data_IF_945869219640
#
_entry.id   IF_945869219640
#
_cell.length_a   1.000
_cell.length_b   1.000
_cell.length_c   1.000
_cell.angle_alpha   90.00
_cell.angle_beta   90.00
_cell.angle_gamma   90.00
#
_symmetry.space_group_name_H-M   'P 1'
#
loop_
_entity.id
_entity.type
_entity.pdbx_description
1 polymer ?
#
# COMPACT_ATOMS: atom_id res chain seq x y z
N UNK A 1 11.51 56.38 35.22
CA UNK A 1 10.64 55.94 34.56
C UNK A 1 10.93 55.07 33.44
N UNK A 2 11.28 53.84 33.56
CA UNK A 2 11.41 53.07 33.00
C UNK A 2 10.09 52.19 31.65
N UNK A 3 10.07 52.32 30.45
CA UNK A 3 9.19 51.93 29.64
C UNK A 3 9.55 50.42 29.51
N UNK A 4 8.66 49.23 29.72
CA UNK A 4 8.84 48.66 29.34
C UNK A 4 7.98 48.31 27.72
N UNK A 5 9.23 47.86 26.91
CA UNK A 5 8.81 47.48 25.72
C UNK A 5 8.41 46.21 25.55
N UNK A 6 7.10 45.73 25.80
CA UNK A 6 6.69 44.34 25.63
C UNK A 6 6.73 43.32 23.67
N UNK A 7 7.53 43.51 23.58
CA UNK A 7 7.64 42.89 22.20
C UNK A 7 6.78 41.94 21.47
N UNK A 8 5.79 42.15 21.48
CA UNK A 8 4.50 41.52 20.67
C UNK A 8 5.16 40.93 19.19
N UNK A 9 5.00 39.45 19.27
CA UNK A 9 5.73 38.75 18.06
C UNK A 9 4.36 39.41 16.95
N UNK A 10 4.84 39.28 15.77
CA UNK A 10 3.81 39.78 14.93
C UNK A 10 3.11 38.42 14.37
N UNK A 11 1.73 39.01 14.30
CA UNK A 11 0.39 37.99 13.82
C UNK A 11 0.99 37.14 13.00
N UNK A 12 1.53 37.72 11.72
CA UNK A 12 1.97 37.09 10.41
C UNK A 12 2.75 35.72 10.91
N UNK A 13 3.93 35.80 11.88
CA UNK A 13 4.52 34.57 11.97
C UNK A 13 3.07 33.52 13.06
N UNK A 14 3.00 34.11 13.55
CA UNK A 14 1.68 32.94 14.44
C UNK A 14 1.01 32.46 13.03
N UNK A 15 0.39 33.38 12.07
CA UNK A 15 -0.20 32.24 10.84
C UNK A 15 0.59 31.53 10.61
N UNK A 16 1.71 31.83 10.03
CA UNK A 16 2.36 30.96 9.02
C UNK A 16 3.02 29.64 10.23
N UNK A 17 3.21 29.34 11.21
CA UNK A 17 3.46 28.42 12.24
C UNK A 17 1.98 27.16 11.91
N UNK A 18 0.89 27.80 12.50
CA UNK A 18 -0.16 27.10 12.27
C UNK A 18 -0.68 26.51 11.05
N UNK A 19 -0.48 27.33 10.27
CA UNK A 19 -0.75 26.83 8.83
C UNK A 19 0.30 25.90 8.81
N UNK A 20 1.73 25.96 8.79
CA UNK A 20 2.89 24.53 8.52
C UNK A 20 2.36 23.42 9.42
N UNK A 21 1.98 23.56 11.06
CA UNK A 21 1.46 22.53 11.31
C UNK A 21 0.25 21.56 10.74
N UNK A 22 -0.84 22.20 10.36
CA UNK A 22 -2.05 21.94 9.77
C UNK A 22 -1.74 21.03 8.62
N UNK A 23 -0.53 21.72 7.77
CA UNK A 23 0.20 20.84 6.40
C UNK A 23 1.18 19.89 7.06
N UNK A 24 1.63 19.65 7.85
CA UNK A 24 1.90 18.66 8.08
C UNK A 24 1.50 17.15 7.97
N UNK A 25 0.13 17.89 9.14
CA UNK A 25 -0.97 17.00 9.32
C UNK A 25 -1.34 16.04 7.90
N UNK A 26 -1.58 16.95 6.93
CA UNK A 26 -2.07 16.57 5.59
C UNK A 26 -1.70 15.63 5.23
N UNK A 27 0.07 15.23 5.03
CA UNK A 27 0.67 14.23 4.29
C UNK A 27 0.47 12.97 4.97
N UNK A 28 0.90 12.85 6.76
CA UNK A 28 0.59 11.50 7.60
C UNK A 28 -0.76 11.07 7.96
N UNK A 29 -1.61 12.28 7.40
CA UNK A 29 -3.67 11.62 7.87
C UNK A 29 -3.47 10.54 6.46
N UNK A 30 -3.22 11.22 5.30
CA UNK A 30 -3.31 11.17 4.17
C UNK A 30 -2.72 9.41 3.64
N UNK A 31 -1.52 9.48 4.00
CA UNK A 31 -1.13 8.10 3.99
C UNK A 31 -1.83 7.25 5.35
N UNK A 32 -1.97 7.58 6.30
CA UNK A 32 -2.65 6.39 7.23
C UNK A 32 -4.17 5.81 6.27
N UNK A 33 -4.85 7.00 5.67
CA UNK A 33 -5.80 6.95 5.10
C UNK A 33 -5.96 5.56 3.83
N UNK A 34 -4.38 5.90 3.52
CA UNK A 34 -4.18 5.08 2.19
C UNK A 34 -3.93 3.72 2.47
N UNK A 35 -3.02 3.70 3.61
CA UNK A 35 -2.96 2.29 4.09
C UNK A 35 -4.54 1.39 4.88
N UNK A 36 -4.94 2.24 5.35
CA UNK A 36 -6.24 1.45 5.96
C UNK A 36 -7.33 1.33 4.55
N UNK A 37 -7.02 1.93 3.68
CA UNK A 37 -8.01 1.43 2.15
C UNK A 37 -7.43 0.26 2.12
N UNK A 38 -5.78 0.45 2.30
CA UNK A 38 -5.19 -0.91 1.18
C UNK A 38 -5.95 -2.34 1.99
N UNK A 39 -5.65 -2.02 3.67
CA UNK A 39 -6.12 -3.04 4.32
C UNK A 39 -7.49 -3.82 3.86
N UNK A 40 -8.46 -2.32 4.28
CA UNK A 40 -10.06 -2.99 3.48
C UNK A 40 -9.79 -3.65 1.92
N UNK A 41 -8.97 -3.82 1.04
CA UNK A 41 -9.10 -3.67 -0.48
C UNK A 41 -8.68 -5.19 -0.54
N UNK A 42 -7.07 -5.09 0.37
CA UNK A 42 -6.91 -6.85 0.41
C UNK A 42 -8.01 -8.02 1.42
N UNK A 43 -8.17 -7.49 2.44
CA UNK A 43 -9.34 -8.15 3.52
C UNK A 43 -10.65 -8.46 2.29
N UNK A 44 -11.00 -7.64 1.31
CA UNK A 44 -12.03 -7.57 0.44
C UNK A 44 -11.52 -8.45 -0.62
N UNK A 45 -10.05 -8.71 -1.21
CA UNK A 45 -10.09 -9.51 -1.87
C UNK A 45 -9.90 -10.85 -1.51
N UNK A 46 -9.80 -10.82 -0.25
CA UNK A 46 -9.04 -12.42 0.07
C UNK A 46 -10.65 -13.17 0.53
N UNK A 47 -11.88 -12.34 0.95
CA UNK A 47 -13.11 -12.71 1.07
C UNK A 47 -13.51 -13.34 -0.82
N UNK A 48 -13.75 -12.45 -1.21
CA UNK A 48 -13.81 -12.43 -2.77
C UNK A 48 -13.72 -13.60 -3.35
N UNK A 49 -12.08 -13.91 -3.07
CA UNK A 49 -11.18 -15.32 -4.01
C UNK A 49 -11.32 -16.37 -2.74
N UNK A 50 -12.52 -16.07 -1.95
CA UNK A 50 -13.03 -17.75 -1.44
C UNK A 50 -14.37 -17.61 -1.34
N UNK A 51 -15.11 -16.40 -2.50
CA UNK A 51 -16.64 -16.46 -2.40
C UNK A 51 -16.55 -16.07 -3.58
N UNK A 52 -16.53 -17.08 -4.69
CA UNK A 52 -17.09 -16.45 -6.35
C UNK A 52 -18.14 -16.37 -6.72
N UNK A 53 -19.34 -16.31 -5.94
CA UNK A 53 -20.83 -15.99 -6.30
C UNK A 53 -20.99 -14.95 -7.57
N UNK A 54 -20.10 -13.48 -7.58
CA UNK A 54 -20.70 -12.71 -8.17
C UNK A 54 -19.37 -12.24 -8.18
N UNK A 55 -18.13 -12.59 -9.54
CA UNK A 55 -16.79 -12.06 -9.93
C UNK A 55 -16.85 -10.81 -10.89
N UNK A 56 -18.61 -10.59 -11.18
CA UNK A 56 -18.42 -8.72 -11.60
C UNK A 56 -18.67 -7.82 -10.47
N UNK A 57 -19.92 -8.18 -9.48
CA UNK A 57 -19.27 -7.33 -8.14
C UNK A 57 -18.17 -7.08 -7.83
N UNK A 58 -17.08 -8.48 -7.42
CA UNK A 58 -16.27 -8.43 -6.72
C UNK A 58 -15.44 -7.29 -7.35
N UNK A 59 -14.88 -7.83 -8.78
CA UNK A 59 -14.29 -6.54 -9.61
C UNK A 59 -14.79 -5.35 -9.17
N UNK A 60 -15.33 -5.14 -9.71
CA UNK A 60 -16.17 -3.45 -9.39
C UNK A 60 -15.73 -3.03 -8.38
N UNK A 61 -16.17 -3.72 -7.16
CA UNK A 61 -15.77 -2.81 -5.82
C UNK A 61 -14.53 -2.79 -5.86
N UNK A 62 -13.31 -3.47 -6.57
CA UNK A 62 -12.27 -3.04 -5.86
C UNK A 62 -11.63 -2.01 -7.04
N UNK A 63 -12.34 -1.90 -8.34
CA UNK A 63 -11.57 -0.45 -8.95
C UNK A 63 -12.06 0.25 -8.14
N UNK A 64 -13.53 0.35 -7.22
CA UNK A 64 -14.44 1.53 -6.81
C UNK A 64 -12.90 1.89 -5.36
N UNK A 65 -12.57 1.04 -4.99
CA UNK A 65 -11.38 1.08 -3.70
C UNK A 65 -10.44 1.60 -4.28
N UNK A 66 -9.83 1.11 -5.47
CA UNK A 66 -8.38 1.91 -6.23
C UNK A 66 -8.65 2.79 -6.45
N UNK A 67 -9.85 3.55 -6.93
CA UNK A 67 -10.32 4.60 -7.39
C UNK A 67 -10.23 6.04 -6.16
N UNK A 68 -10.68 5.30 -5.11
CA UNK A 68 -10.66 5.85 -3.62
C UNK A 68 -9.16 5.84 -3.17
N UNK A 69 -8.24 5.07 -3.57
CA UNK A 69 -6.81 4.89 -3.01
C UNK A 69 -5.81 6.41 -3.72
N UNK A 70 -6.11 6.41 -5.48
CA UNK A 70 -5.76 6.98 -6.48
C UNK A 70 -6.23 8.80 -6.12
N UNK A 71 -7.54 8.90 -5.26
CA UNK A 71 -7.78 10.41 -4.81
C UNK A 71 -6.93 10.60 -4.32
N UNK A 72 -6.26 9.77 -2.91
CA UNK A 72 -5.38 10.38 -2.27
C UNK A 72 -3.99 10.44 -2.73
N UNK A 73 -3.62 9.63 -3.69
CA UNK A 73 -2.03 9.82 -4.26
C UNK A 73 -2.50 11.14 -5.03
N UNK A 74 -3.65 11.46 -5.33
CA UNK A 74 -3.37 13.01 -5.87
C UNK A 74 -3.66 14.10 -5.52
N UNK A 75 -3.99 13.78 -4.06
CA UNK A 75 -4.01 14.94 -3.09
C UNK A 75 -2.27 14.92 -2.14
N UNK A 76 -1.46 14.18 -2.24
CA UNK A 76 -0.47 14.30 -1.43
C UNK A 76 0.45 14.90 -2.81
N UNK A 77 -0.08 14.40 -4.32
CA UNK A 77 1.19 15.15 -5.28
C UNK A 77 0.40 16.52 -5.16
N UNK A 78 -0.65 17.13 -5.28
CA UNK A 78 -1.17 18.37 -5.14
C UNK A 78 -0.70 19.34 -4.37
N UNK A 79 -0.29 18.56 -2.77
CA UNK A 79 -0.26 19.23 -1.56
C UNK A 79 1.45 19.51 -2.13
N UNK A 80 2.05 18.83 -2.10
CA UNK A 80 3.71 18.43 -2.65
C UNK A 80 4.00 19.62 -3.14
N UNK A 81 2.89 20.10 -3.84
CA UNK A 81 3.01 21.03 -4.83
C UNK A 81 2.89 22.46 -4.64
N UNK A 82 2.73 22.27 -3.48
CA UNK A 82 1.96 23.99 -2.49
C UNK A 82 2.69 23.61 -1.11
N UNK A 83 3.58 22.91 -1.09
CA UNK A 83 3.85 23.12 0.24
C UNK A 83 5.80 22.88 0.51
N UNK A 84 5.99 23.82 0.73
CA UNK A 84 7.51 24.12 0.61
C UNK A 84 8.49 23.47 1.82
N UNK A 85 7.62 23.22 2.96
CA UNK A 85 8.34 22.12 4.33
C UNK A 85 7.19 21.10 4.62
N UNK A 86 7.92 19.53 4.87
CA UNK A 86 7.29 18.57 4.72
C UNK A 86 7.27 18.19 5.83
N UNK A 87 6.61 17.10 6.61
CA UNK A 87 7.57 16.33 8.02
C UNK A 87 8.47 15.76 7.69
N UNK A 88 8.59 14.66 6.33
CA UNK A 88 9.69 14.37 6.00
C UNK A 88 10.49 14.97 4.68
N UNK A 89 11.32 14.32 3.64
CA UNK A 89 11.82 14.58 2.99
C UNK A 89 10.95 14.25 1.22
N UNK A 90 10.90 15.34 0.45
CA UNK A 90 9.28 14.80 -0.37
C UNK A 90 9.58 14.38 -1.50
N UNK A 91 10.50 13.90 -1.49
CA UNK A 91 11.07 12.35 -2.33
C UNK A 91 10.73 10.99 -1.37
N UNK A 92 10.65 11.41 -0.47
CA UNK A 92 10.04 10.14 0.43
C UNK A 92 8.91 9.87 0.90
N UNK A 93 7.94 11.33 0.56
CA UNK A 93 6.90 10.78 0.58
C UNK A 93 6.26 10.64 -0.73
N UNK A 94 6.57 10.92 -1.87
CA UNK A 94 6.07 11.04 -2.98
C UNK A 94 6.85 9.10 -3.46
N UNK A 95 7.58 8.57 -3.33
CA UNK A 95 7.95 7.43 -3.36
C UNK A 95 6.77 6.60 -2.38
N UNK A 96 6.93 6.48 -1.14
CA UNK A 96 6.21 6.00 -0.50
C UNK A 96 4.53 5.86 -0.68
N UNK A 97 3.94 6.87 -1.32
CA UNK A 97 2.88 6.98 -2.07
C UNK A 97 2.47 6.53 -3.26
N UNK A 98 3.64 6.64 -4.26
CA UNK A 98 3.81 5.31 -5.44
C UNK A 98 3.68 4.31 -5.08
N UNK A 99 4.37 3.71 -3.81
CA UNK A 99 5.00 2.44 -3.87
C UNK A 99 3.37 1.69 -3.11
N UNK A 100 2.33 2.75 -2.57
CA UNK A 100 1.40 2.26 -1.65
C UNK A 100 0.22 1.86 -2.59
N UNK A 101 0.26 3.25 -3.95
CA UNK A 101 -0.47 2.71 -4.79
C UNK A 101 -0.18 1.58 -5.55
N UNK A 102 1.04 1.53 -5.78
CA UNK A 102 1.44 -0.38 -6.74
C UNK A 102 0.75 -1.06 -6.27
N UNK A 103 0.81 -0.83 -4.90
CA UNK A 103 0.07 -2.44 -4.04
C UNK A 103 -1.34 -2.40 -4.55
N UNK A 104 -2.18 -1.43 -4.10
CA UNK A 104 -3.26 -1.33 -4.54
C UNK A 104 -3.86 -1.35 -6.26
N UNK A 105 -3.05 -1.05 -6.77
CA UNK A 105 -3.20 -1.02 -8.70
C UNK A 105 -2.69 -2.80 -8.85
N UNK A 106 -1.76 -3.93 -7.81
CA UNK A 106 -1.82 -4.73 -8.34
C UNK A 106 -2.66 -5.37 -7.54
N UNK A 107 -3.86 -5.14 -6.61
CA UNK A 107 -4.89 -6.00 -5.87
C UNK A 107 -5.84 -5.82 -6.92
N UNK A 108 -6.29 -4.68 -7.36
CA UNK A 108 -7.39 -4.01 -8.19
C UNK A 108 -7.15 -5.39 -9.75
N UNK A 109 -5.85 -5.25 -9.76
CA UNK A 109 -5.21 -5.65 -11.64
C UNK A 109 -5.40 -7.53 -10.97
N UNK A 110 -5.31 -8.24 -10.25
CA UNK A 110 -5.91 -9.46 -9.96
C UNK A 110 -7.14 -9.65 -10.20
N UNK A 111 -8.28 -8.93 -8.93
CA UNK A 111 -9.30 -9.23 -9.10
C UNK A 111 -10.09 -8.85 -10.25
N UNK A 112 -9.63 -7.64 -10.94
CA UNK A 112 -9.67 -8.20 -12.69
C UNK A 112 -9.75 -8.78 -13.48
N UNK A 113 -8.72 -10.05 -13.48
CA UNK A 113 -8.68 -11.02 -14.11
C UNK A 113 -9.29 -12.61 -13.97
N UNK A 114 -10.14 -11.83 -12.90
CA UNK A 114 -11.16 -12.64 -12.32
C UNK A 114 -12.35 -12.48 -13.53
N UNK A 115 -12.62 -11.43 -13.51
CA UNK A 115 -14.43 -10.96 -14.21
C UNK A 115 -13.19 -11.61 -15.84
N UNK A 116 -12.23 -10.86 -16.39
CA UNK A 116 -11.92 -10.98 -17.82
C UNK A 116 -11.56 -12.51 -18.10
N UNK A 117 -11.10 -13.43 -17.18
CA UNK A 117 -10.84 -14.55 -16.90
C UNK A 117 -11.56 -15.78 -16.71
N UNK A 118 -12.95 -15.27 -16.45
CA UNK A 118 -14.13 -15.55 -16.04
C UNK A 118 -13.87 -16.84 -15.13
N UNK A 119 -12.99 -16.91 -13.91
CA UNK A 119 -12.66 -17.71 -13.29
C UNK A 119 -13.83 -17.93 -12.42
N UNK A 120 -14.19 -19.22 -12.27
CA UNK A 120 -15.48 -19.59 -11.38
C UNK A 120 -15.05 -20.53 -9.94
N UNK A 121 -14.02 -20.87 -10.43
CA UNK A 121 -13.35 -22.20 -9.11
C UNK A 121 -12.35 -21.37 -8.25
N UNK A 122 -12.44 -22.32 -7.03
CA UNK A 122 -11.47 -21.60 -5.83
C UNK A 122 -10.30 -22.50 -6.03
N UNK A 123 -9.08 -21.38 -6.19
CA UNK A 123 -8.22 -21.79 -6.41
C UNK A 123 -7.13 -21.98 -4.95
N UNK A 124 -6.83 -22.77 -4.38
CA UNK A 124 -6.31 -23.11 -2.87
C UNK A 124 -4.55 -22.11 -3.05
N UNK A 125 -3.77 -22.35 -4.43
CA UNK A 125 -2.44 -21.29 -4.29
C UNK A 125 -2.99 -19.60 -4.07
N UNK A 126 -4.28 -19.25 -5.07
CA UNK A 126 -4.50 -17.47 -4.97
C UNK A 126 -4.93 -17.38 -3.17
N UNK A 127 -5.51 -18.26 -2.46
CA UNK A 127 -6.05 -18.07 -1.38
C UNK A 127 -4.71 -18.40 -0.43
N UNK A 128 -3.38 -19.10 -0.70
CA UNK A 128 -2.23 -18.60 -0.03
C UNK A 128 -1.96 -17.30 -0.20
N UNK A 129 -1.58 -16.94 -1.79
CA UNK A 129 -0.95 -15.31 -2.03
C UNK A 129 -1.76 -13.95 -1.29
N UNK A 130 -3.22 -14.47 -1.27
CA UNK A 130 -4.53 -13.39 -0.76
C UNK A 130 -3.98 -13.45 0.89
N UNK A 131 -3.75 -14.58 1.56
CA UNK A 131 -3.31 -14.48 3.49
C UNK A 131 -1.89 -13.92 3.22
N UNK A 132 -1.07 -14.41 1.91
CA UNK A 132 0.28 -13.19 2.29
C UNK A 132 -0.35 -11.76 2.60
N UNK A 133 -0.63 -11.18 1.26
CA UNK A 133 -0.80 -10.20 1.28
C UNK A 133 -2.02 -9.35 1.84
N UNK A 134 -2.67 -9.75 2.68
CA UNK A 134 -3.92 -9.46 3.91
C UNK A 134 -2.63 -9.29 5.00
N UNK A 135 -1.75 -9.86 5.51
CA UNK A 135 -0.58 -10.16 6.29
C UNK A 135 0.42 -8.85 5.89
N UNK A 136 0.53 -8.51 4.74
CA UNK A 136 1.47 -7.66 4.11
C UNK A 136 0.89 -6.18 4.51
N UNK A 137 -0.22 -6.09 3.48
CA UNK A 137 -1.13 -4.78 4.53
C UNK A 137 -1.12 -4.58 5.88
N UNK A 138 -0.98 -5.13 6.19
CA UNK A 138 -1.53 -5.17 8.30
C UNK A 138 0.16 -4.78 8.95
N UNK A 139 0.97 -5.28 7.95
CA UNK A 139 2.61 -4.71 8.44
C UNK A 139 2.65 -3.49 7.94
N UNK A 140 2.35 -2.88 6.54
CA UNK A 140 2.16 -1.77 5.48
C UNK A 140 1.79 -1.13 7.07
N UNK A 141 0.33 -0.88 7.21
CA UNK A 141 -0.32 -0.32 7.59
C UNK A 141 0.16 0.20 9.36
N UNK A 142 1.10 -0.56 10.42
CA UNK A 142 1.97 -0.55 10.98
C UNK A 142 2.90 0.02 10.78
N UNK A 143 3.41 -0.38 9.66
CA UNK A 143 4.52 0.79 9.17
C UNK A 143 4.11 2.12 9.58
N UNK A 144 3.09 1.91 8.35
CA UNK A 144 3.14 3.53 8.49
C UNK A 144 2.34 4.52 9.59
N UNK A 145 1.60 3.93 10.67
CA UNK A 145 1.30 4.54 12.12
C UNK A 145 2.50 5.10 12.34
N UNK A 146 3.64 3.65 13.05
CA UNK A 146 4.70 4.24 13.76
C UNK A 146 5.65 5.56 12.79
N UNK A 147 5.41 5.65 11.49
CA UNK A 147 6.28 6.93 10.71
C UNK A 147 5.51 7.92 11.27
N UNK A 148 4.10 8.12 11.16
CA UNK A 148 2.96 9.20 11.60
C UNK A 148 3.83 9.62 13.08
N UNK A 149 3.82 8.85 14.03
CA UNK A 149 4.15 8.77 15.43
C UNK A 149 5.58 9.58 15.17
N UNK A 150 6.86 9.35 14.26
CA UNK A 150 8.28 9.50 14.61
C UNK A 150 8.99 8.63 15.33
N UNK A 151 8.14 6.98 15.57
CA UNK A 151 9.24 5.92 15.82
C UNK A 151 9.58 5.03 15.03
N UNK A 152 10.56 5.84 14.47
CA UNK A 152 11.43 4.94 12.98
C UNK A 152 11.97 3.76 13.59
N UNK A 153 12.43 3.19 14.58
CA UNK A 153 13.21 2.04 14.91
C UNK A 153 12.58 1.25 15.13
N UNK A 154 11.08 1.21 15.64
CA UNK A 154 9.87 -0.37 15.44
C UNK A 154 9.50 -0.32 14.50
N UNK A 155 9.75 0.78 13.22
CA UNK A 155 9.18 0.51 12.34
C UNK A 155 10.08 -0.27 11.76
N UNK A 156 11.20 -0.68 11.85
CA UNK A 156 12.14 -2.03 11.32
C UNK A 156 11.77 -3.05 11.02
N UNK A 157 10.94 -3.93 12.54
CA UNK A 157 10.35 -4.65 12.55
C UNK A 157 9.57 -5.23 11.60
N UNK A 158 8.48 -4.57 11.53
CA UNK A 158 7.74 -4.18 9.72
C UNK A 158 7.73 -4.85 8.20
N UNK A 159 9.29 -3.73 8.33
CA UNK A 159 10.35 -3.95 7.33
C UNK A 159 10.65 -5.15 6.85
N UNK A 160 11.37 -5.65 8.28
CA UNK A 160 11.91 -7.58 8.10
C UNK A 160 11.09 -8.45 7.67
N UNK A 161 9.55 -7.97 8.72
CA UNK A 161 8.10 -9.03 8.31
C UNK A 161 7.87 -8.49 6.69
N UNK A 162 8.04 -7.18 6.13
CA UNK A 162 7.11 -7.65 4.53
C UNK A 162 8.42 -8.33 3.93
N UNK A 163 9.76 -8.53 3.62
CA UNK A 163 10.52 -8.89 3.34
C UNK A 163 10.40 -10.42 3.53
N UNK A 164 10.30 -10.99 4.96
CA UNK A 164 9.76 -12.44 5.20
C UNK A 164 8.71 -12.91 3.98
N UNK A 165 7.82 -11.90 4.22
CA UNK A 165 6.44 -12.51 3.63
C UNK A 165 6.53 -12.47 1.63
N UNK A 166 7.16 -11.15 1.22
CA UNK A 166 7.79 -11.21 0.00
C UNK A 166 8.35 -13.12 -0.32
N UNK A 167 9.46 -13.14 0.35
CA UNK A 167 9.71 -14.31 0.03
C UNK A 167 9.38 -15.65 0.12
N UNK A 168 8.15 -15.40 1.24
CA UNK A 168 7.13 -16.72 1.11
C UNK A 168 6.66 -16.92 0.38
N UNK A 169 5.87 -15.55 -0.69
CA UNK A 169 5.08 -15.38 -2.06
C UNK A 169 6.18 -15.52 -3.34
N UNK A 170 7.14 -15.45 -3.09
CA UNK A 170 8.34 -15.93 -4.07
C UNK A 170 8.18 -17.81 -4.40
N UNK A 171 8.54 -18.14 -3.01
CA UNK A 171 8.51 -19.71 -2.74
C UNK A 171 7.29 -20.21 -3.27
N UNK A 172 6.02 -19.61 -3.22
CA UNK A 172 5.08 -20.25 -2.90
C UNK A 172 4.73 -20.19 -4.93
N UNK A 173 4.72 -19.15 -5.68
CA UNK A 173 5.18 -18.89 -7.04
C UNK A 173 6.33 -20.27 -7.47
N UNK A 174 6.74 -20.35 -7.25
CA UNK A 174 7.72 -21.73 -7.75
C UNK A 174 6.77 -22.84 -7.69
N UNK A 175 6.39 -22.96 -6.16
CA UNK A 175 5.45 -24.03 -6.23
C UNK A 175 4.37 -24.36 -6.86
N UNK A 176 3.75 -23.22 -7.40
CA UNK A 176 2.50 -23.27 -7.46
C UNK A 176 2.84 -23.28 -9.01
N UNK A 177 3.66 -22.81 -9.86
CA UNK A 177 3.81 -22.72 -11.08
C UNK A 177 4.16 -24.43 -11.70
N UNK A 178 5.41 -25.07 -10.77
CA UNK A 178 5.37 -26.24 -11.00
C UNK A 178 4.30 -27.43 -11.16
N UNK A 179 3.52 -27.13 -10.31
CA UNK A 179 1.74 -28.12 -10.37
C UNK A 179 1.56 -27.66 -11.48
N UNK A 180 1.33 -26.40 -11.84
CA UNK A 180 0.14 -26.36 -12.82
C UNK A 180 0.92 -26.47 -14.11
N UNK A 181 2.03 -27.07 -14.49
CA UNK A 181 2.68 -27.22 -15.74
C UNK A 181 2.66 -28.98 -15.74
N UNK A 182 2.28 -29.32 -14.19
CA UNK A 182 2.47 -31.05 -14.16
C UNK A 182 1.06 -31.27 -14.64
N UNK A 183 0.29 -30.83 -14.07
CA UNK A 183 -1.33 -31.32 -13.48
C UNK A 183 -2.40 -30.95 -14.92
N UNK A 184 -2.17 -29.21 -15.51
CA UNK A 184 -3.09 -28.83 -16.00
C UNK A 184 -2.46 -28.78 -17.37
N UNK A 185 -4.02 -29.55 -18.17
CA UNK A 185 -3.83 -29.95 -19.51
C UNK A 185 -3.82 -29.07 -20.49
N UNK A 186 -5.03 -28.56 -20.50
CA UNK A 186 -6.06 -26.90 -20.98
C UNK A 186 -4.59 -25.45 -20.85
N UNK A 187 -3.83 -25.58 -22.19
CA UNK A 187 -3.66 -24.52 -22.45
C UNK A 187 -4.08 -22.77 -21.84
N UNK A 188 -5.22 -22.98 -22.38
CA UNK A 188 -6.35 -21.93 -21.51
C UNK A 188 -6.16 -21.93 -20.07
N UNK A 189 -6.64 -22.42 -19.34
CA UNK A 189 -6.59 -22.79 -17.95
C UNK A 189 -4.86 -22.46 -17.49
N UNK A 190 -4.22 -23.24 -17.83
CA UNK A 190 -3.16 -22.84 -17.69
C UNK A 190 -2.25 -21.65 -18.12
N UNK A 191 -2.88 -20.61 -18.96
CA UNK A 191 -2.41 -19.39 -19.45
C UNK A 191 -2.86 -18.57 -18.48
N UNK A 192 -4.27 -18.76 -18.03
CA UNK A 192 -5.16 -17.77 -17.05
C UNK A 192 -4.71 -17.90 -15.58
N UNK A 193 -4.46 -19.04 -14.80
CA UNK A 193 -3.89 -19.34 -13.36
C UNK A 193 -2.89 -18.87 -13.67
N UNK A 194 -1.26 -19.11 -14.75
CA UNK A 194 -0.11 -18.90 -14.63
C UNK A 194 -0.26 -17.19 -14.63
N UNK A 195 -1.17 -16.45 -15.34
CA UNK A 195 -1.03 -14.94 -15.16
C UNK A 195 -1.34 -14.10 -13.78
N UNK A 196 -2.36 -14.77 -13.35
CA UNK A 196 -2.76 -14.90 -11.87
C UNK A 196 -1.87 -14.45 -11.12
N UNK A 197 -1.16 -15.69 -10.92
CA UNK A 197 -0.30 -16.17 -9.72
C UNK A 197 1.25 -15.17 -10.19
N UNK A 198 1.42 -15.10 -11.21
CA UNK A 198 2.73 -13.74 -11.33
C UNK A 198 2.60 -12.80 -10.79
N UNK A 199 0.56 -11.83 -11.07
CA UNK A 199 0.31 -10.70 -10.75
C UNK A 199 0.09 -10.47 -9.19
N UNK A 200 0.02 -11.79 -8.75
CA UNK A 200 -0.35 -11.62 -7.39
C UNK A 200 0.97 -11.62 -6.56
N UNK A 201 2.29 -12.56 -7.14
CA UNK A 201 3.32 -12.55 -6.53
C UNK A 201 4.21 -10.96 -6.71
N UNK A 202 3.83 -10.41 -7.94
CA UNK A 202 4.67 -9.44 -8.38
C UNK A 202 3.79 -7.71 -7.23
N UNK A 203 2.55 -7.95 -7.19
CA UNK A 203 1.83 -7.21 -6.05
C UNK A 203 2.56 -7.37 -4.30
N UNK A 204 3.09 -8.95 -4.51
CA UNK A 204 3.71 -9.10 -2.93
C UNK A 204 5.28 -7.88 -3.31
N UNK A 205 6.04 -8.05 -4.05
CA UNK A 205 7.11 -7.28 -4.52
C UNK A 205 7.04 -5.60 -4.18
N UNK A 206 5.68 -5.33 -4.54
CA UNK A 206 5.43 -3.99 -4.22
C UNK A 206 5.32 -3.61 -2.95
N UNK A 207 4.90 -4.39 -1.91
CA UNK A 207 4.83 -4.52 -0.63
C UNK A 207 6.51 -4.48 -0.24
N UNK A 208 7.29 -5.04 -0.84
CA UNK A 208 8.48 -5.33 -0.01
C UNK A 208 9.54 -3.99 -0.65
N UNK A 209 8.73 -3.04 -1.67
CA UNK A 209 8.82 -1.80 -2.24
C UNK A 209 8.50 -0.77 -1.39
N UNK A 210 7.57 -1.21 -0.50
CA UNK A 210 7.43 -0.09 0.72
C UNK A 210 7.86 -0.44 1.92
N UNK A 211 8.35 -1.69 2.03
CA UNK A 211 9.16 -1.72 2.82
C UNK A 211 10.76 -0.95 2.57
N UNK A 212 11.58 -1.24 1.23
CA UNK A 212 12.64 -0.37 0.83
C UNK A 212 12.30 1.31 0.99
N UNK A 213 11.30 1.74 0.49
CA UNK A 213 10.74 2.91 1.25
C UNK A 213 11.11 3.42 2.39
N UNK A 214 10.39 2.54 3.39
CA UNK A 214 10.65 3.23 4.98
C UNK A 214 12.17 2.75 5.31
N UNK A 215 13.03 1.53 4.82
CA UNK A 215 13.97 1.22 5.62
C UNK A 215 15.39 3.24 5.04
N UNK A 216 14.73 3.53 3.63
CA UNK A 216 15.78 4.45 3.11
C UNK A 216 14.91 5.80 3.92
N UNK A 217 13.94 5.99 4.64
CA UNK A 217 13.43 6.86 5.92
C UNK A 217 14.03 6.89 7.14
N UNK A 218 14.02 5.44 7.55
CA UNK A 218 15.01 4.68 8.67
C UNK A 218 16.17 5.76 8.70
N UNK A 219 16.98 5.60 7.57
CA UNK A 219 18.49 5.44 7.51
C UNK A 219 18.87 6.59 7.45
N UNK A 220 17.64 7.94 7.03
CA UNK A 220 18.31 9.26 6.74
C UNK A 220 17.65 10.05 7.97
N UNK A 221 17.16 9.55 9.10
CA UNK A 221 16.53 10.24 9.96
C UNK A 221 17.29 9.42 11.30
N UNK A 222 18.01 8.74 11.00
CA UNK A 222 18.05 8.21 12.67
C UNK A 222 19.72 8.63 12.84
#
# INVERSE_FOLDING_TARGET
MRRDESSAIPNSQVDKGIDMFKKKDIFFKTLEEMADTLVKAVEYFADGVSNLSDVKAFAKRMKEMESECDQYTHTILKELNKTFITPIEREDIMALTTSLDDVMDGVEACASRFEMYHIKEKDEYITLFADILVRSAHQIKSAIYLLTQKKLLPMREHCISLNELENQADDLLRVCISSLFANVKDPIELIKRKEIYERLEQTTDCCEDVANTLESIIMRNS
#
